data_IF_925869253675
#
_entry.id   IF_925869253675
#
_cell.length_a   1.000
_cell.length_b   1.000
_cell.length_c   1.000
_cell.angle_alpha   90.00
_cell.angle_beta   90.00
_cell.angle_gamma   90.00
#
_symmetry.space_group_name_H-M   'P 1'
#
loop_
_entity.id
_entity.type
_entity.pdbx_description
1 polymer ?
#
# COMPACT_ATOMS: atom_id res chain seq x y z
N UNK A 1 15.69 19.32 65.52
CA UNK A 1 16.80 19.29 63.94
C UNK A 1 17.57 18.24 63.94
N UNK A 2 16.49 16.85 63.40
CA UNK A 2 17.36 16.04 62.78
C UNK A 2 16.82 15.64 61.41
N UNK A 3 17.19 16.20 60.32
CA UNK A 3 17.02 15.25 59.22
C UNK A 3 17.02 14.41 58.70
N UNK A 4 16.17 13.86 58.59
CA UNK A 4 16.46 12.26 58.22
C UNK A 4 15.87 12.23 56.56
N UNK A 5 17.36 11.72 56.11
CA UNK A 5 17.37 11.81 54.62
C UNK A 5 17.39 9.76 54.27
N UNK A 6 16.29 9.78 53.30
CA UNK A 6 16.37 8.37 52.99
C UNK A 6 15.53 8.52 51.33
N UNK A 7 17.08 8.33 50.22
CA UNK A 7 16.79 7.41 48.91
C UNK A 7 15.93 7.37 48.46
N UNK A 8 15.58 8.61 47.47
CA UNK A 8 14.46 8.39 45.87
C UNK A 8 15.28 7.14 45.06
N UNK A 9 14.64 5.69 45.03
CA UNK A 9 14.40 5.15 43.81
C UNK A 9 14.26 5.79 42.58
N UNK A 10 15.32 5.94 41.90
CA UNK A 10 14.65 6.61 40.12
C UNK A 10 14.22 5.29 39.46
N UNK A 11 12.49 4.92 39.59
CA UNK A 11 12.54 3.88 38.70
C UNK A 11 13.12 4.34 37.62
N UNK A 12 14.10 3.91 36.84
CA UNK A 12 14.41 4.08 35.74
C UNK A 12 13.13 3.42 34.43
N UNK A 13 12.14 3.89 34.45
CA UNK A 13 11.42 3.50 33.10
C UNK A 13 12.05 3.29 31.68
N UNK A 14 12.88 2.34 31.38
CA UNK A 14 13.62 1.57 30.19
C UNK A 14 12.64 1.78 28.81
N UNK A 15 12.40 2.82 28.44
CA UNK A 15 11.12 3.09 27.32
C UNK A 15 11.28 2.11 26.28
N UNK A 16 10.93 0.77 26.07
CA UNK A 16 10.94 -0.08 25.31
C UNK A 16 10.75 0.74 23.86
N UNK A 17 12.02 0.48 23.10
CA UNK A 17 11.97 1.26 22.11
C UNK A 17 10.65 0.65 21.19
N UNK A 18 9.69 1.89 20.47
CA UNK A 18 8.88 1.44 19.69
C UNK A 18 9.01 0.55 18.43
N UNK A 19 10.27 0.28 18.28
CA UNK A 19 11.10 -0.63 16.82
C UNK A 19 11.81 -1.35 17.51
N UNK A 20 11.77 -2.60 16.25
CA UNK A 20 12.68 -3.51 16.69
C UNK A 20 13.45 -3.61 14.98
N UNK A 21 15.02 -3.67 15.49
CA UNK A 21 15.75 -3.81 14.47
C UNK A 21 15.98 -5.49 13.78
N UNK A 22 15.48 -5.75 12.98
CA UNK A 22 15.56 -7.31 12.57
C UNK A 22 17.11 -7.70 12.25
N UNK A 23 17.22 -9.04 12.95
CA UNK A 23 18.45 -9.43 12.81
C UNK A 23 18.87 -11.16 11.47
N UNK A 24 19.61 -11.03 11.20
CA UNK A 24 20.26 -12.37 10.76
C UNK A 24 19.62 -13.73 11.19
N UNK A 25 18.67 -14.38 10.24
CA UNK A 25 18.12 -15.25 10.79
C UNK A 25 16.77 -15.28 11.63
N UNK A 26 16.23 -13.80 11.58
CA UNK A 26 14.40 -13.62 12.41
C UNK A 26 13.89 -13.66 11.37
N UNK A 27 12.53 -14.22 11.73
CA UNK A 27 11.50 -14.54 11.61
C UNK A 27 10.60 -13.52 12.01
N UNK A 28 9.23 -12.79 11.42
CA UNK A 28 7.85 -12.40 11.75
C UNK A 28 7.17 -13.11 13.36
N UNK A 29 7.56 -14.32 13.00
CA UNK A 29 7.19 -15.48 14.32
C UNK A 29 8.14 -15.10 15.52
N UNK A 30 9.21 -15.54 14.92
CA UNK A 30 10.27 -15.31 16.05
C UNK A 30 10.27 -13.58 16.66
N UNK A 31 10.09 -12.80 15.94
CA UNK A 31 10.16 -11.58 16.24
C UNK A 31 8.77 -11.55 17.63
N UNK A 32 7.85 -11.58 16.79
CA UNK A 32 5.92 -11.41 17.77
C UNK A 32 6.15 -12.06 18.91
N UNK A 33 7.26 -13.64 18.99
CA UNK A 33 7.02 -14.25 20.48
C UNK A 33 7.87 -13.27 21.28
N UNK A 34 9.38 -12.67 20.93
CA UNK A 34 10.13 -12.04 21.83
C UNK A 34 9.68 -10.72 21.93
N UNK A 35 8.65 -10.13 20.98
CA UNK A 35 8.24 -9.05 21.28
C UNK A 35 6.82 -8.27 22.03
N UNK A 36 6.02 -9.53 22.09
CA UNK A 36 5.11 -9.82 22.43
C UNK A 36 3.52 -8.88 21.49
N UNK A 37 4.28 -8.79 20.06
CA UNK A 37 3.02 -8.51 19.26
C UNK A 37 3.15 -9.64 18.42
N UNK A 38 2.10 -9.39 18.00
CA UNK A 38 1.07 -10.35 16.78
C UNK A 38 1.91 -10.30 15.67
N UNK A 39 2.42 -11.75 14.98
CA UNK A 39 2.55 -11.28 13.51
C UNK A 39 1.61 -10.50 12.12
N UNK A 40 0.36 -10.56 13.00
CA UNK A 40 -0.94 -9.55 12.00
C UNK A 40 -0.20 -7.94 12.72
N UNK A 41 0.00 -8.01 13.94
CA UNK A 41 0.22 -6.35 14.43
C UNK A 41 1.05 -6.13 13.79
N UNK A 42 2.47 -6.49 13.51
CA UNK A 42 3.82 -6.57 13.43
C UNK A 42 3.67 -6.05 11.39
N UNK A 43 2.84 -7.01 10.70
CA UNK A 43 2.46 -6.76 9.53
C UNK A 43 1.58 -5.43 9.47
N UNK A 44 0.63 -5.24 9.98
CA UNK A 44 -0.29 -4.07 9.96
C UNK A 44 0.35 -2.91 10.42
N UNK A 45 1.33 -2.86 11.32
CA UNK A 45 1.99 -1.63 11.54
C UNK A 45 2.97 -1.12 11.08
N UNK A 46 3.60 -1.91 10.24
CA UNK A 46 4.74 -1.93 8.91
C UNK A 46 4.29 -2.22 7.53
N UNK A 47 3.08 -2.13 7.42
CA UNK A 47 2.71 -2.19 5.90
C UNK A 47 3.52 -3.27 5.45
N UNK A 48 3.50 -4.50 5.74
CA UNK A 48 3.77 -5.75 5.71
C UNK A 48 3.03 -6.37 4.73
N UNK A 49 3.07 -6.73 3.22
CA UNK A 49 2.34 -7.94 2.46
C UNK A 49 2.59 -9.14 3.10
N UNK A 50 3.64 -9.80 2.92
CA UNK A 50 4.02 -11.33 3.17
C UNK A 50 4.90 -11.27 4.44
N UNK A 51 5.06 -12.20 5.08
CA UNK A 51 6.33 -12.74 6.36
C UNK A 51 7.55 -12.61 5.86
N UNK A 52 7.87 -11.84 4.84
CA UNK A 52 9.70 -11.54 4.02
C UNK A 52 10.14 -10.52 5.16
N UNK A 53 11.02 -10.70 5.57
CA UNK A 53 12.11 -9.17 6.59
C UNK A 53 13.45 -9.77 5.82
N UNK A 54 13.95 -8.36 6.39
CA UNK A 54 15.29 -8.36 5.47
C UNK A 54 16.48 -7.93 6.87
N UNK A 55 17.36 -8.48 7.38
CA UNK A 55 18.50 -7.69 8.35
C UNK A 55 18.54 -6.03 8.03
N UNK A 56 18.53 -5.67 9.10
CA UNK A 56 18.69 -4.52 9.36
C UNK A 56 17.46 -3.75 9.83
N UNK A 57 16.59 -4.24 8.80
CA UNK A 57 14.89 -3.86 9.35
C UNK A 57 14.14 -3.22 10.35
N UNK A 58 14.08 -1.90 10.21
CA UNK A 58 13.11 -1.53 11.20
C UNK A 58 11.86 -1.75 11.19
N UNK A 59 11.35 -2.82 12.28
CA UNK A 59 9.76 -3.05 12.53
C UNK A 59 9.10 -2.51 13.78
N UNK A 60 8.49 -1.40 13.37
CA UNK A 60 7.33 -0.82 14.93
C UNK A 60 6.86 -1.74 15.19
N UNK A 61 6.38 -1.36 16.69
CA UNK A 61 5.78 -2.47 17.42
C UNK A 61 4.47 -2.05 18.00
N UNK A 62 4.27 -0.81 17.37
CA UNK A 62 3.11 -0.19 18.15
C UNK A 62 2.15 0.75 16.88
N UNK A 63 0.68 0.53 16.82
CA UNK A 63 0.12 1.37 15.67
C UNK A 63 0.39 2.78 16.38
N UNK A 64 1.52 3.50 15.29
CA UNK A 64 1.14 5.41 15.26
C UNK A 64 -0.19 6.07 14.75
N UNK A 65 -1.07 6.00 14.95
CA UNK A 65 -2.06 6.99 15.18
C UNK A 65 -1.05 8.51 14.61
N UNK A 66 -1.07 8.15 13.16
CA UNK A 66 -0.62 9.74 12.58
C UNK A 66 -1.66 10.55 12.14
N UNK A 67 -2.12 11.85 12.66
CA UNK A 67 -2.95 12.69 12.08
C UNK A 67 -2.25 13.44 11.01
N UNK A 68 -3.09 13.48 10.24
CA UNK A 68 -2.30 14.24 9.16
C UNK A 68 -2.21 15.32 8.82
N UNK A 69 -1.19 15.59 8.08
CA UNK A 69 -0.77 16.49 7.30
C UNK A 69 0.85 17.18 7.16
N UNK A 70 1.17 16.85 5.88
CA UNK A 70 2.52 17.65 5.24
C UNK A 70 3.84 16.67 5.27
N UNK A 71 3.65 16.90 3.80
CA UNK A 71 4.69 15.80 2.67
C UNK A 71 5.91 16.72 2.77
N UNK A 72 7.51 16.20 2.59
CA UNK A 72 8.24 15.28 1.96
C UNK A 72 9.22 14.77 2.50
N UNK A 73 9.88 13.26 2.24
CA UNK A 73 10.37 12.81 1.94
C UNK A 73 10.65 10.81 2.29
N UNK A 74 10.97 10.61 1.52
CA UNK A 74 11.62 9.68 0.46
C UNK A 74 12.77 8.41 1.09
N UNK A 75 12.43 7.22 0.93
CA UNK A 75 13.64 6.20 0.72
C UNK A 75 12.50 4.85 -0.05
N UNK A 76 12.90 4.24 -0.86
CA UNK A 76 13.67 4.29 -2.05
C UNK A 76 13.73 3.10 -3.15
N UNK A 77 12.75 2.69 -3.91
CA UNK A 77 12.84 1.86 -5.17
C UNK A 77 12.60 2.53 -6.21
N UNK A 78 13.02 3.00 -7.11
CA UNK A 78 12.79 3.75 -8.49
C UNK A 78 12.43 4.74 -8.49
N UNK A 79 13.03 5.87 -8.43
CA UNK A 79 12.58 7.51 -8.91
C UNK A 79 11.43 7.14 -10.06
N UNK A 80 10.58 6.64 -10.25
CA UNK A 80 9.87 6.34 -11.42
C UNK A 80 9.30 8.32 -11.69
N UNK A 81 10.02 8.72 -12.48
CA UNK A 81 9.53 10.16 -13.16
C UNK A 81 8.26 10.26 -13.54
N UNK A 82 7.41 11.59 -13.46
CA UNK A 82 6.77 11.91 -13.88
C UNK A 82 6.81 12.28 -15.23
N UNK A 83 5.83 11.37 -16.21
CA UNK A 83 6.44 11.62 -17.80
C UNK A 83 4.86 12.57 -18.40
N UNK A 84 4.07 12.11 -17.86
CA UNK A 84 2.50 12.77 -18.10
C UNK A 84 1.84 13.08 -16.87
N UNK A 85 0.71 14.09 -16.54
CA UNK A 85 0.09 14.41 -16.01
C UNK A 85 -1.44 14.90 -16.54
N UNK A 86 -2.15 14.52 -15.93
CA UNK A 86 -3.84 14.89 -17.19
C UNK A 86 -4.89 14.70 -15.91
N UNK A 87 -6.03 14.81 -16.24
CA UNK A 87 -7.72 14.25 -15.44
C UNK A 87 -8.41 13.60 -16.50
N UNK A 88 -8.50 12.39 -16.10
CA UNK A 88 -9.33 11.63 -16.89
C UNK A 88 -10.56 11.15 -15.93
N UNK A 89 -12.11 10.97 -16.37
CA UNK A 89 -12.90 10.13 -16.15
C UNK A 89 -12.98 8.65 -15.42
N UNK A 90 -12.90 8.13 -14.28
CA UNK A 90 -12.72 7.48 -14.00
C UNK A 90 -13.95 6.38 -13.81
N UNK A 91 -14.52 5.34 -14.05
CA UNK A 91 -14.96 4.26 -12.93
C UNK A 91 -14.16 3.05 -12.25
N UNK A 92 -14.88 2.07 -11.77
CA UNK A 92 -14.56 0.58 -11.05
C UNK A 92 -15.43 -0.59 -11.75
N UNK A 93 -14.40 -1.27 -12.01
CA UNK A 93 -14.97 -2.74 -12.31
C UNK A 93 -14.59 -3.48 -11.29
N UNK A 94 -15.26 -5.03 -11.57
CA UNK A 94 -14.80 -6.02 -10.94
C UNK A 94 -14.64 -7.39 -11.26
N UNK A 95 -13.64 -8.39 -11.62
CA UNK A 95 -13.28 -9.35 -12.06
C UNK A 95 -14.66 -10.10 -12.21
N UNK A 96 -15.33 -10.59 -10.85
CA UNK A 96 -16.10 -11.53 -10.18
C UNK A 96 -17.74 -11.59 -10.83
N UNK A 97 -17.76 -10.99 -12.11
CA UNK A 97 -18.85 -10.97 -12.40
C UNK A 97 -19.04 -12.54 -13.42
N UNK A 98 -20.38 -13.29 -13.10
CA UNK A 98 -20.68 -14.79 -13.97
C UNK A 98 -20.26 -14.59 -15.55
N UNK A 99 -19.38 -15.92 -15.43
CA UNK A 99 -18.52 -16.16 -16.45
C UNK A 99 -17.23 -14.95 -16.93
N UNK A 100 -17.01 -14.03 -15.90
CA UNK A 100 -15.77 -13.55 -16.50
C UNK A 100 -14.47 -14.15 -16.20
N UNK A 101 -13.49 -14.37 -16.41
CA UNK A 101 -12.51 -15.05 -16.77
C UNK A 101 -11.38 -14.33 -15.56
N UNK A 102 -11.57 -13.15 -15.46
CA UNK A 102 -10.84 -11.90 -14.73
C UNK A 102 -9.03 -11.91 -15.18
N UNK A 103 -8.72 -12.82 -16.17
CA UNK A 103 -7.66 -12.35 -17.20
C UNK A 103 -7.67 -10.96 -17.79
N UNK A 104 -6.95 -9.94 -17.56
CA UNK A 104 -6.50 -8.80 -18.22
C UNK A 104 -5.72 -9.34 -19.57
N UNK A 105 -6.23 -7.68 -20.21
CA UNK A 105 -5.32 -7.33 -21.98
C UNK A 105 -4.14 -8.05 -21.70
N UNK A 106 -2.91 -7.75 -20.67
CA UNK A 106 -2.02 -8.28 -20.39
C UNK A 106 -1.71 -9.63 -19.83
N UNK A 107 -2.73 -10.55 -19.54
CA UNK A 107 -2.28 -11.71 -18.90
C UNK A 107 -2.41 -11.32 -17.49
N UNK A 108 -2.87 -10.29 -16.94
CA UNK A 108 -2.77 -10.33 -15.26
C UNK A 108 -3.97 -10.96 -15.06
N UNK A 109 -3.60 -12.21 -14.29
CA UNK A 109 -4.87 -13.21 -13.25
C UNK A 109 -5.43 -12.38 -11.89
N UNK A 110 -6.73 -11.20 -12.42
CA UNK A 110 -7.26 -10.59 -11.09
C UNK A 110 -7.70 -11.55 -10.21
N UNK A 111 -8.08 -12.69 -10.33
CA UNK A 111 -8.73 -13.16 -9.34
C UNK A 111 -7.95 -14.39 -8.53
N UNK A 112 -6.50 -14.59 -8.92
CA UNK A 112 -5.71 -15.10 -7.78
C UNK A 112 -5.10 -13.48 -7.73
N UNK A 113 -5.39 -12.53 -7.82
CA UNK A 113 -4.24 -11.52 -7.30
C UNK A 113 -4.99 -10.05 -6.86
N UNK A 114 -6.46 -10.02 -6.09
CA UNK A 114 -7.42 -9.39 -5.95
C UNK A 114 -6.52 -8.16 -5.29
N UNK A 115 -5.42 -8.15 -4.85
CA UNK A 115 -4.98 -7.25 -3.99
C UNK A 115 -3.82 -5.97 -5.39
N UNK A 116 -3.65 -6.88 -6.37
CA UNK A 116 -3.29 -6.11 -7.48
C UNK A 116 -3.96 -5.11 -8.07
N UNK A 117 -3.11 -3.46 -7.90
CA UNK A 117 -3.78 -2.40 -8.50
C UNK A 117 -3.85 -2.40 -10.12
N UNK A 118 -4.51 -2.79 -11.01
CA UNK A 118 -4.51 -2.50 -12.05
C UNK A 118 -5.99 -1.41 -12.95
N UNK A 119 -5.79 -1.04 -13.82
CA UNK A 119 -6.63 -0.15 -15.06
C UNK A 119 -6.72 -0.49 -15.98
N UNK A 120 -8.03 -0.64 -16.40
CA UNK A 120 -8.51 -0.76 -17.43
C UNK A 120 -7.96 0.74 -18.42
N UNK A 121 -7.64 1.00 -19.88
CA UNK A 121 -7.10 2.58 -20.24
C UNK A 121 -7.09 2.22 -21.92
N UNK A 122 -7.19 3.75 -22.53
CA UNK A 122 -7.32 3.56 -24.08
C UNK A 122 -5.70 3.57 -24.00
N UNK A 123 -5.22 2.38 -24.80
CA UNK A 123 -3.31 2.43 -25.47
C UNK A 123 -3.16 3.72 -25.91
N UNK A 124 -4.03 4.30 -26.68
CA UNK A 124 -3.65 5.24 -27.30
C UNK A 124 -3.33 6.49 -26.42
N UNK A 125 -3.64 6.27 -25.11
CA UNK A 125 -3.15 7.85 -24.25
C UNK A 125 -2.64 7.02 -23.11
N UNK A 126 -2.84 6.08 -22.59
CA UNK A 126 -1.70 5.20 -21.78
C UNK A 126 -1.51 4.06 -22.23
N UNK A 127 -0.25 3.97 -22.69
CA UNK A 127 0.34 2.64 -23.06
C UNK A 127 0.15 1.37 -22.34
N UNK A 128 -0.59 0.30 -22.48
CA UNK A 128 0.16 -0.71 -21.63
C UNK A 128 1.19 -1.29 -21.34
N UNK A 129 1.27 -2.15 -20.08
CA UNK A 129 2.29 -2.08 -19.25
C UNK A 129 2.80 -0.79 -18.58
N UNK A 130 2.45 0.19 -18.60
CA UNK A 130 2.44 1.40 -18.09
C UNK A 130 1.96 1.14 -16.85
N UNK A 131 2.99 2.23 -15.41
CA UNK A 131 3.43 2.50 -14.21
C UNK A 131 2.29 3.51 -13.96
N UNK A 132 1.25 3.72 -13.55
CA UNK A 132 -0.03 4.60 -13.07
C UNK A 132 0.36 4.86 -11.93
N UNK A 133 0.11 6.28 -10.97
CA UNK A 133 -0.56 6.85 -10.16
C UNK A 133 -1.91 7.34 -10.53
N UNK A 134 -2.84 7.15 -9.50
CA UNK A 134 -4.50 7.29 -9.77
C UNK A 134 -4.97 8.12 -8.64
N UNK A 135 -5.02 9.00 -8.48
CA UNK A 135 -5.70 10.35 -7.49
C UNK A 135 -6.70 9.35 -6.63
N UNK A 136 -6.43 8.87 -5.25
CA UNK A 136 -7.16 7.99 -4.49
C UNK A 136 -7.48 6.56 -4.28
N UNK A 137 -6.76 6.57 -5.87
CA UNK A 137 -6.25 4.84 -5.75
C UNK A 137 -4.87 4.37 -5.77
N UNK A 138 -4.37 5.37 -5.84
CA UNK A 138 -2.61 4.84 -5.66
C UNK A 138 -1.91 4.40 -6.91
N UNK A 139 -0.92 3.41 -7.00
CA UNK A 139 -0.20 3.25 -7.79
C UNK A 139 -0.75 1.85 -8.78
N UNK A 140 -0.88 1.93 -9.72
CA UNK A 140 -1.47 1.03 -10.79
C UNK A 140 -0.58 0.70 -11.56
N UNK A 141 -1.06 -0.58 -12.51
CA UNK A 141 -0.43 -1.22 -14.09
C UNK A 141 -1.83 -0.55 -14.79
N UNK A 142 -1.31 -0.62 -15.76
CA UNK A 142 -2.16 -0.37 -16.81
C UNK A 142 -2.07 -2.32 -17.85
N UNK A 143 -2.97 -3.18 -16.90
CA UNK A 143 -2.80 -3.95 -17.19
C UNK A 143 -4.45 -4.68 -18.35
N UNK A 144 -4.82 -3.54 -18.52
CA UNK A 144 -6.06 -3.92 -19.25
C UNK A 144 -7.18 -2.87 -20.46
N UNK A 145 -7.89 -3.67 -21.14
CA UNK A 145 -8.37 -2.56 -22.04
C UNK A 145 -9.94 -3.01 -22.09
N UNK A 146 -11.33 -2.07 -21.99
CA UNK A 146 -12.71 -1.98 -22.05
C UNK A 146 -13.29 -1.72 -23.65
N UNK A 147 -13.84 -1.90 -23.89
CA UNK A 147 -14.64 -1.64 -25.58
C UNK A 147 -15.20 0.38 -25.01
N UNK A 148 -15.93 0.36 -23.96
CA UNK A 148 -16.17 1.34 -23.37
C UNK A 148 -15.36 2.41 -23.08
N UNK A 149 -13.91 1.91 -22.81
CA UNK A 149 -12.99 2.93 -22.83
C UNK A 149 -12.16 3.12 -23.12
N UNK A 150 -12.24 4.70 -23.57
CA UNK A 150 -11.63 5.18 -24.87
C UNK A 150 -11.44 6.57 -24.18
N UNK A 151 -9.96 7.36 -24.85
CA UNK A 151 -9.79 8.86 -24.39
C UNK A 151 -9.32 8.74 -23.24
N UNK A 152 -9.30 9.89 -22.84
CA UNK A 152 -9.29 10.44 -21.09
C UNK A 152 -9.96 9.66 -20.20
N UNK A 153 -10.44 8.20 -20.33
CA UNK A 153 -11.38 7.25 -19.38
C UNK A 153 -10.39 6.08 -18.98
N UNK A 154 -10.50 5.64 -17.99
CA UNK A 154 -9.97 4.81 -17.14
C UNK A 154 -10.99 4.14 -16.66
N UNK A 155 -10.84 2.25 -15.91
CA UNK A 155 -11.50 1.89 -15.04
C UNK A 155 -10.49 1.15 -13.80
N UNK A 156 -10.82 1.44 -13.09
CA UNK A 156 -10.51 1.13 -12.16
C UNK A 156 -10.65 -0.81 -11.32
N UNK A 157 -9.82 -1.32 -11.11
CA UNK A 157 -10.46 -3.04 -10.87
C UNK A 157 -10.20 -2.70 -9.11
N UNK A 158 -11.42 -3.00 -8.90
CA UNK A 158 -11.79 -3.07 -7.24
C UNK A 158 -12.50 -4.50 -6.83
N UNK A 159 -11.88 -5.18 -6.18
CA UNK A 159 -12.15 -6.58 -6.17
C UNK A 159 -13.66 -6.93 -5.46
N UNK A 160 -14.19 -5.91 -4.67
CA UNK A 160 -15.50 -5.84 -3.93
C UNK A 160 -16.01 -5.22 -4.72
N UNK A 161 -17.50 -5.57 -4.71
CA UNK A 161 -18.82 -4.57 -5.72
C UNK A 161 -19.06 -3.68 -4.32
N UNK A 162 -18.80 -4.14 -3.01
CA UNK A 162 -19.51 -2.93 -1.83
C UNK A 162 -18.33 -1.33 -2.70
N UNK A 163 -17.15 -1.96 -2.43
CA UNK A 163 -16.00 -1.25 -2.83
C UNK A 163 -15.98 -0.25 -4.22
N UNK A 164 -16.41 -1.30 -4.94
CA UNK A 164 -16.40 -0.41 -6.23
C UNK A 164 -17.57 0.73 -6.79
N UNK A 165 -18.73 0.48 -5.73
CA UNK A 165 -19.55 1.36 -5.67
C UNK A 165 -19.52 2.29 -4.58
N UNK A 166 -18.97 2.09 -3.69
CA UNK A 166 -18.06 3.49 -2.66
C UNK A 166 -16.57 4.28 -4.06
N UNK A 167 -16.30 3.59 -4.92
CA UNK A 167 -15.30 4.30 -5.78
C UNK A 167 -16.02 5.15 -6.31
N UNK A 168 -17.27 4.96 -7.07
CA UNK A 168 -18.25 5.62 -7.95
C UNK A 168 -17.62 5.92 -9.08
N UNK A 169 -18.35 7.27 -9.92
CA UNK A 169 -17.67 7.41 -11.16
C UNK A 169 -17.55 8.63 -10.44
N UNK A 170 -16.07 9.00 -11.29
CA UNK A 170 -15.66 10.76 -11.03
C UNK A 170 -14.19 10.76 -11.88
N UNK A 171 -14.00 12.14 -11.75
CA UNK A 171 -12.74 12.83 -12.07
C UNK A 171 -11.34 12.29 -11.88
N UNK A 172 -10.60 11.93 -11.82
CA UNK A 172 -9.21 11.68 -11.11
C UNK A 172 -8.16 12.22 -12.07
N UNK A 173 -7.34 12.47 -11.41
CA UNK A 173 -5.91 12.62 -11.46
C UNK A 173 -4.93 11.66 -11.71
N UNK A 174 -4.21 11.60 -12.97
CA UNK A 174 -3.53 10.25 -13.13
C UNK A 174 -1.97 10.75 -13.45
N UNK A 175 -1.14 9.83 -13.23
CA UNK A 175 0.06 10.55 -13.57
C UNK A 175 1.06 9.02 -14.35
N UNK A 176 1.23 9.06 -15.48
CA UNK A 176 2.15 8.38 -15.93
C UNK A 176 3.53 8.18 -15.63
N UNK A 177 4.11 7.34 -14.99
CA UNK A 177 5.23 7.09 -14.03
C UNK A 177 6.33 5.88 -15.11
N UNK A 178 7.85 6.45 -15.30
CA UNK A 178 8.42 5.71 -15.79
C UNK A 178 10.10 5.42 -14.88
#
# INVERSE_FOLDING_TARGET
>A
MAMLLLLGTSLTTSAASNVYTVKSGDTLYKISQQTKVSVTNLKSYNGLKSNLIYPKQKLKLKKTTAQTISKPSTSSSSKDKVVKEFTVSSTAYTAYCRGCSGITRTGINLKKNPGLKVIAVDPKVIPLGSKVWVEGYGTAIAGDTGGAIKGKKIDVFIPTQSQALKWGRKNVKVKILK
#
